data_IF_373661496085
#
_entry.id   IF_373661496085
#
_cell.length_a   1.000
_cell.length_b   1.000
_cell.length_c   1.000
_cell.angle_alpha   90.00
_cell.angle_beta   90.00
_cell.angle_gamma   90.00
#
_symmetry.space_group_name_H-M   'P 1'
#
loop_
_entity.id
_entity.type
_entity.pdbx_description
1 polymer ?
#
# COMPACT_ATOMS: atom_id res chain seq x y z
N UNK A 1 -17.98 -13.63 19.88
CA UNK A 1 -17.83 -14.42 18.34
C UNK A 1 -16.10 -14.40 18.05
N UNK A 2 -15.93 -15.75 19.35
CA UNK A 2 -14.32 -16.35 19.43
C UNK A 2 -14.25 -17.79 19.27
N UNK A 3 -15.34 -17.63 18.83
CA UNK A 3 -15.03 -19.55 18.12
C UNK A 3 -14.74 -20.01 16.72
N UNK A 4 -15.26 -18.89 16.09
CA UNK A 4 -14.21 -19.17 15.12
C UNK A 4 -12.40 -19.07 14.99
N UNK A 5 -12.09 -18.15 15.99
CA UNK A 5 -10.41 -18.13 15.71
C UNK A 5 -10.08 -19.58 16.12
N UNK A 6 -10.82 -20.23 17.66
CA UNK A 6 -10.03 -21.55 18.25
C UNK A 6 -10.03 -22.33 16.88
N UNK A 7 -11.12 -22.86 16.32
CA UNK A 7 -11.32 -23.89 15.15
C UNK A 7 -10.40 -24.02 14.38
N UNK A 8 -10.04 -22.38 13.76
CA UNK A 8 -9.37 -21.80 12.66
C UNK A 8 -7.54 -22.51 13.37
N UNK A 9 -7.44 -22.26 14.02
CA UNK A 9 -6.24 -22.22 14.70
C UNK A 9 -6.01 -23.95 14.96
N UNK A 10 -7.01 -24.55 15.15
CA UNK A 10 -7.27 -25.65 15.64
C UNK A 10 -7.08 -26.31 14.10
N UNK A 11 -7.33 -26.50 13.11
CA UNK A 11 -7.22 -26.64 11.86
C UNK A 11 -5.85 -26.78 11.03
N UNK A 12 -5.11 -25.13 11.77
CA UNK A 12 -3.53 -25.15 11.04
C UNK A 12 -2.54 -26.02 12.08
N UNK A 13 -3.13 -26.30 13.00
CA UNK A 13 -2.16 -27.40 13.82
C UNK A 13 -2.27 -28.58 13.53
N UNK A 14 -3.80 -29.11 13.24
CA UNK A 14 -4.23 -30.36 12.77
C UNK A 14 -3.17 -31.06 11.18
N UNK A 15 -2.82 -29.58 10.81
CA UNK A 15 -2.40 -29.93 8.94
C UNK A 15 -3.57 -30.19 8.22
N UNK A 16 -4.74 -29.96 8.39
CA UNK A 16 -6.17 -30.12 7.31
C UNK A 16 -6.32 -29.05 6.30
N UNK A 17 -5.76 -28.26 6.23
CA UNK A 17 -5.72 -27.10 5.61
C UNK A 17 -4.22 -28.19 4.20
N UNK A 18 -5.08 -28.44 3.11
CA UNK A 18 -4.33 -28.88 1.94
C UNK A 18 -4.08 -27.46 1.14
N UNK A 19 -2.98 -27.12 1.87
CA UNK A 19 -2.23 -25.78 1.07
C UNK A 19 -0.94 -26.69 -0.40
N UNK A 20 -2.48 -27.05 -1.07
CA UNK A 20 -2.14 -27.36 -2.35
C UNK A 20 -1.71 -26.09 -3.38
N UNK A 21 -0.54 -25.52 -3.16
CA UNK A 21 -0.73 -24.27 -4.38
C UNK A 21 -1.47 -23.72 -5.09
N UNK A 22 -2.43 -23.26 -3.90
CA UNK A 22 -3.22 -22.13 -3.84
C UNK A 22 -2.88 -20.92 -4.29
N UNK A 23 -2.85 -20.87 -5.72
CA UNK A 23 -2.20 -19.27 -6.10
C UNK A 23 -3.78 -18.40 -5.67
N UNK A 24 -2.84 -18.15 -4.17
CA UNK A 24 -4.25 -17.52 -3.12
C UNK A 24 -4.42 -16.27 -3.93
N UNK A 25 -5.93 -16.87 -3.67
CA UNK A 25 -7.21 -15.81 -4.52
C UNK A 25 -6.54 -14.33 -4.36
N UNK A 26 -5.79 -14.09 -5.62
CA UNK A 26 -5.74 -12.50 -5.65
C UNK A 26 -7.21 -12.03 -5.51
N UNK A 27 -6.94 -11.06 -4.16
CA UNK A 27 -8.34 -10.21 -3.87
C UNK A 27 -8.08 -9.33 -4.71
N UNK A 28 -8.60 -9.80 -5.72
CA UNK A 28 -9.69 -9.01 -7.24
C UNK A 28 -10.43 -8.04 -6.54
N UNK A 29 -10.75 -6.97 -6.34
CA UNK A 29 -11.73 -6.02 -5.76
C UNK A 29 -11.45 -5.13 -4.63
N UNK A 30 -10.00 -5.02 -4.14
CA UNK A 30 -10.27 -3.58 -3.63
C UNK A 30 -9.45 -2.35 -4.78
N UNK A 31 -10.80 -1.59 -4.98
CA UNK A 31 -10.70 -0.66 -5.70
C UNK A 31 -9.78 0.24 -4.65
N UNK A 32 -8.28 0.24 -4.99
CA UNK A 32 -7.25 0.95 -4.58
C UNK A 32 -7.86 2.50 -4.87
N UNK A 33 -7.33 3.32 -4.01
CA UNK A 33 -7.42 4.82 -4.74
C UNK A 33 -6.75 5.11 -5.75
N UNK A 34 -6.35 4.13 -6.09
CA UNK A 34 -5.68 4.76 -7.34
C UNK A 34 -5.88 3.80 -8.59
N UNK A 35 -6.49 4.65 -9.37
CA UNK A 35 -6.80 4.08 -10.91
C UNK A 35 -5.28 3.34 -11.66
N UNK A 36 -5.39 2.88 -12.59
CA UNK A 36 -4.37 2.43 -13.61
C UNK A 36 -3.34 3.20 -14.37
N UNK A 37 -3.73 4.71 -14.77
CA UNK A 37 -2.95 5.75 -14.61
C UNK A 37 -2.25 6.03 -13.58
N UNK A 38 -2.81 6.23 -12.93
CA UNK A 38 -2.09 6.92 -11.76
C UNK A 38 -0.97 6.21 -11.04
N UNK A 39 -1.76 4.30 -10.98
CA UNK A 39 -0.55 3.54 -10.41
C UNK A 39 0.46 3.02 -11.68
N UNK A 40 0.25 4.07 -13.03
CA UNK A 40 1.70 3.50 -13.86
C UNK A 40 2.69 5.11 -13.32
N UNK A 41 1.72 5.96 -12.96
CA UNK A 41 2.42 7.22 -12.79
C UNK A 41 3.30 6.97 -11.62
N UNK A 42 2.64 6.15 -10.54
CA UNK A 42 3.83 5.93 -9.34
C UNK A 42 4.68 4.95 -9.26
N UNK A 43 4.72 3.78 -10.85
CA UNK A 43 5.46 3.30 -10.59
C UNK A 43 6.57 3.63 -11.91
N UNK A 44 6.73 4.85 -12.51
CA UNK A 44 7.34 5.51 -13.03
C UNK A 44 8.30 6.57 -12.02
N UNK A 45 7.74 6.77 -11.13
CA UNK A 45 7.96 7.95 -9.71
C UNK A 45 8.62 6.34 -9.02
N UNK A 46 8.64 5.01 -8.80
CA UNK A 46 9.77 4.06 -8.43
C UNK A 46 10.62 4.15 -9.15
N UNK A 47 10.66 4.08 -10.14
CA UNK A 47 11.99 3.80 -11.13
C UNK A 47 12.81 4.79 -11.34
N UNK A 48 12.46 5.81 -11.54
CA UNK A 48 13.41 7.53 -11.50
C UNK A 48 13.22 8.25 -10.26
N UNK A 49 12.25 7.72 -9.02
CA UNK A 49 12.70 9.11 -7.95
C UNK A 49 11.72 10.02 -8.66
N UNK A 50 11.95 11.00 -7.38
CA UNK A 50 11.38 12.29 -7.74
C UNK A 50 10.13 12.19 -6.63
N UNK A 51 9.64 13.76 -7.26
CA UNK A 51 8.10 13.66 -6.17
C UNK A 51 6.29 13.93 -7.15
N UNK A 52 5.68 13.49 -6.48
CA UNK A 52 4.33 13.50 -7.25
C UNK A 52 3.52 13.50 -6.23
N UNK A 53 2.26 14.33 -6.71
CA UNK A 53 1.09 14.97 -5.81
C UNK A 53 0.14 14.33 -6.47
N UNK A 54 -0.56 13.46 -5.91
CA UNK A 54 -1.60 12.57 -6.02
C UNK A 54 -3.43 12.98 -5.73
N UNK A 55 -4.19 13.22 -6.80
CA UNK A 55 -5.29 13.47 -6.12
C UNK A 55 -5.82 12.60 -6.53
N UNK A 56 -6.64 11.95 -5.33
CA UNK A 56 -7.28 10.89 -5.21
C UNK A 56 -8.80 10.94 -4.34
N UNK A 57 -9.13 12.13 -5.19
CA UNK A 57 -10.79 11.94 -4.60
C UNK A 57 -11.09 12.68 -3.13
N UNK A 58 -9.67 12.80 -2.04
CA UNK A 58 -9.40 13.08 -0.91
C UNK A 58 -9.91 14.99 -0.89
N UNK A 59 -10.08 15.71 0.04
CA UNK A 59 -9.84 16.78 0.46
C UNK A 59 -8.80 17.36 0.07
N UNK A 60 -7.22 16.23 0.38
CA UNK A 60 -6.07 16.73 0.06
C UNK A 60 -5.44 16.09 -0.69
N UNK A 61 -4.58 16.27 -1.41
CA UNK A 61 -3.76 15.51 -1.93
C UNK A 61 -2.91 14.52 -1.22
N UNK A 62 -2.34 13.66 -1.37
CA UNK A 62 -1.44 12.60 -1.38
C UNK A 62 0.08 12.78 -1.47
N UNK A 63 1.35 13.79 -1.18
CA UNK A 63 2.52 13.94 -1.79
C UNK A 63 2.93 12.82 -1.63
N UNK A 64 3.88 12.27 -2.80
CA UNK A 64 5.11 11.49 -2.76
C UNK A 64 6.32 11.63 -2.88
N UNK A 65 7.11 11.43 -2.43
CA UNK A 65 8.52 11.69 -2.86
C UNK A 65 9.13 10.41 -3.21
N UNK A 66 10.29 10.33 -3.63
CA UNK A 66 10.85 8.89 -3.61
C UNK A 66 12.13 9.40 -4.35
N UNK A 67 13.29 9.16 -3.37
CA UNK A 67 14.28 9.07 -3.30
C UNK A 67 15.26 7.68 -3.94
N UNK A 68 15.88 7.45 -5.16
CA UNK A 68 16.46 6.05 -5.77
C UNK A 68 18.02 6.49 -5.49
N UNK A 69 18.09 5.09 -4.84
CA UNK A 69 20.01 4.88 -4.08
C UNK A 69 20.62 4.80 -5.48
N UNK A 70 21.74 5.45 -5.93
CA UNK A 70 22.20 5.14 -7.31
C UNK A 70 22.87 4.00 -7.17
N UNK A 71 23.56 3.35 -5.64
CA UNK A 71 24.31 2.21 -6.12
C UNK A 71 23.91 1.01 -5.69
N UNK A 72 22.64 0.98 -5.37
CA UNK A 72 21.88 0.07 -5.02
C UNK A 72 20.07 -0.26 -5.19
N UNK A 73 19.79 -0.93 -6.10
CA UNK A 73 18.27 -0.92 -5.92
C UNK A 73 17.68 -1.10 -4.79
N UNK A 74 17.18 0.06 -4.52
CA UNK A 74 16.65 0.52 -3.13
C UNK A 74 16.04 1.98 -3.61
N UNK A 75 15.19 2.34 -2.49
CA UNK A 75 14.29 3.40 -2.45
C UNK A 75 13.49 3.84 -1.60
N UNK A 76 14.31 5.17 -1.33
CA UNK A 76 13.19 6.17 -0.02
C UNK A 76 12.70 6.33 -0.34
N UNK A 77 11.21 6.08 0.24
CA UNK A 77 9.46 7.02 -0.03
C UNK A 77 9.28 8.04 1.30
N UNK A 78 9.05 9.11 1.17
CA UNK A 78 8.48 9.70 1.85
C UNK A 78 7.22 10.26 1.44
N UNK A 79 5.56 9.58 1.97
CA UNK A 79 4.34 10.03 1.65
C UNK A 79 3.80 10.92 2.84
N UNK A 80 2.97 11.88 2.11
CA UNK A 80 2.39 12.36 3.09
C UNK A 80 0.68 13.37 2.76
N UNK A 81 0.07 13.37 3.47
CA UNK A 81 -1.36 14.20 3.20
C UNK A 81 -1.68 14.82 4.79
N UNK A 82 -2.12 16.29 4.83
CA UNK A 82 -2.69 16.96 5.35
C UNK A 82 -1.73 18.21 5.46
N UNK A 83 -2.12 19.39 6.12
CA UNK A 83 -1.53 20.55 6.27
C UNK A 83 -0.72 20.61 7.74
N UNK A 84 -1.73 20.24 8.65
CA UNK A 84 -1.24 20.42 10.23
C UNK A 84 -1.27 18.94 10.90
N UNK A 85 -0.31 18.96 11.78
CA UNK A 85 0.38 17.68 11.76
C UNK A 85 -0.05 16.49 10.64
N UNK A 86 0.80 16.29 9.14
CA UNK A 86 0.27 15.56 8.52
C UNK A 86 0.23 14.38 8.76
N UNK A 87 -0.61 13.25 8.09
CA UNK A 87 -0.11 11.86 8.22
C UNK A 87 0.93 11.48 7.44
N UNK A 88 1.85 10.83 8.42
CA UNK A 88 2.90 10.36 6.78
C UNK A 88 3.01 9.32 7.14
N UNK A 89 4.03 8.34 5.83
CA UNK A 89 4.67 7.16 5.77
C UNK A 89 5.82 7.67 5.77
N UNK A 90 7.28 6.79 5.96
CA UNK A 90 8.48 6.97 5.79
C UNK A 90 8.96 5.74 5.75
N UNK A 91 9.31 5.37 4.81
CA UNK A 91 10.73 3.58 4.50
C UNK A 91 11.29 3.89 3.44
N UNK A 92 12.26 3.05 3.26
CA UNK A 92 13.52 2.35 2.81
C UNK A 92 13.25 0.61 2.61
N UNK A 93 13.14 0.87 0.72
CA UNK A 93 13.31 -0.61 0.73
C UNK A 93 14.17 -0.98 -0.39
N UNK A 94 14.95 -2.27 0.29
CA UNK A 94 15.71 -2.74 -1.50
C UNK A 94 15.40 -3.92 -2.49
N UNK A 95 15.33 -3.95 -3.75
CA UNK A 95 14.50 -5.33 -4.08
C UNK A 95 14.16 -4.47 -5.18
N UNK A 96 13.30 -4.91 -6.50
CA UNK A 96 13.28 -5.04 -7.88
C UNK A 96 11.73 -3.86 -7.58
N UNK A 97 11.96 -2.69 -8.81
CA UNK A 97 11.22 -1.77 -9.04
C UNK A 97 9.64 -2.33 -8.72
N UNK A 98 9.05 -3.44 -8.80
CA UNK A 98 7.87 -4.10 -8.98
C UNK A 98 7.41 -4.52 -7.46
N UNK A 99 8.38 -4.74 -7.06
CA UNK A 99 7.99 -4.95 -5.57
C UNK A 99 8.14 -3.63 -4.64
N UNK A 100 8.72 -3.01 -4.88
CA UNK A 100 8.88 -1.24 -4.24
C UNK A 100 7.60 -0.76 -4.41
N UNK A 101 7.38 -0.78 -5.48
CA UNK A 101 5.85 -0.27 -6.23
C UNK A 101 4.70 -0.97 -5.71
N UNK A 102 4.77 -2.47 -5.49
CA UNK A 102 3.51 -2.58 -4.39
C UNK A 102 3.53 -1.77 -3.58
N UNK A 103 4.53 -2.11 -2.81
CA UNK A 103 4.66 -1.32 -1.65
C UNK A 103 4.01 -0.02 -1.12
N UNK A 104 4.72 0.57 -2.16
CA UNK A 104 4.17 2.09 -2.39
C UNK A 104 2.60 2.54 -2.41
N UNK A 105 2.02 1.30 -3.32
CA UNK A 105 0.69 1.21 -3.51
C UNK A 105 0.09 1.22 -2.17
N UNK A 106 0.73 -0.02 -1.88
CA UNK A 106 -0.46 0.04 -0.19
C UNK A 106 0.11 1.13 0.59
N UNK A 107 1.01 1.44 0.52
CA UNK A 107 1.25 2.60 1.80
C UNK A 107 0.28 3.83 1.26
N UNK A 108 0.16 3.97 0.28
CA UNK A 108 -0.87 4.89 -0.48
C UNK A 108 -2.32 5.04 0.14
N UNK A 109 -2.59 3.43 -0.40
CA UNK A 109 -4.05 3.03 0.19
C UNK A 109 -4.25 2.98 1.16
N UNK A 110 -2.90 2.73 1.82
CA UNK A 110 -3.20 2.84 3.75
C UNK A 110 -3.35 4.49 4.20
N UNK A 111 -2.78 5.45 3.58
CA UNK A 111 -2.32 6.62 3.41
C UNK A 111 -3.64 7.17 3.47
N UNK A 112 -4.72 6.72 2.23
CA UNK A 112 -6.02 7.14 2.06
C UNK A 112 -6.99 6.94 3.22
N UNK A 113 -6.99 5.45 3.39
CA UNK A 113 -8.07 4.88 4.01
C UNK A 113 -7.82 5.72 5.76
N UNK A 114 -6.71 6.16 6.41
CA UNK A 114 -6.73 6.59 7.36
C UNK A 114 -7.06 8.22 6.99
N UNK A 115 -6.89 8.80 5.72
CA UNK A 115 -7.13 10.24 5.93
C UNK A 115 -8.38 10.52 5.74
N UNK A 116 -9.32 9.76 5.00
CA UNK A 116 -10.83 9.90 5.06
C UNK A 116 -11.49 10.08 6.24
N UNK A 117 -12.14 10.93 6.29
CA UNK A 117 -12.79 11.43 7.64
C UNK A 117 -13.81 10.02 7.93
N UNK A 118 -14.03 9.61 9.26
CA UNK A 118 -15.21 8.51 9.11
C UNK A 118 -16.59 9.03 8.44
N UNK A 119 -16.31 9.27 7.15
CA UNK A 119 -17.71 9.12 5.54
C UNK A 119 -18.60 8.31 6.02
N UNK A 120 -18.66 8.07 7.35
CA UNK A 120 -20.13 6.99 7.65
C UNK A 120 -20.22 6.75 9.03
N UNK A 121 -20.10 7.76 9.99
CA UNK A 121 -20.65 7.97 11.27
C UNK A 121 -21.55 9.07 11.71
N UNK A 122 -22.29 9.53 10.51
CA UNK A 122 -23.36 9.97 10.46
C UNK A 122 -24.64 9.48 10.22
#
# INVERSE_FOLDING_TARGET
MHLQLADFIEEIANGLLDLGISTGKRRDGNYGVLDEQLSLRVFDLVRRGGMLSLDVGLEQPIHVSIHRNRTRTAATTLMTIGVRQPRTKCFTLSGPDAEIHEKVVESINHLASIATPAMQAA
#
